data_IF_692222930598
#
_entry.id   IF_692222930598
#
_cell.length_a   1.000
_cell.length_b   1.000
_cell.length_c   1.000
_cell.angle_alpha   90.00
_cell.angle_beta   90.00
_cell.angle_gamma   90.00
#
_symmetry.space_group_name_H-M   'P 1'
#
loop_
_entity.id
_entity.type
_entity.pdbx_description
1 polymer ?
#
# COMPACT_ATOMS: atom_id res chain seq x y z
N UNK A 1 15.24 -10.13 -2.67
CA UNK A 1 15.19 -10.65 -1.63
C UNK A 1 14.41 -10.20 -0.59
N UNK A 2 14.72 -8.84 0.07
CA UNK A 2 13.91 -7.81 1.22
C UNK A 2 12.09 -7.56 0.71
N UNK A 3 12.46 -7.19 -0.97
CA UNK A 3 10.96 -6.62 -0.98
C UNK A 3 9.88 -7.77 -0.76
N UNK A 4 10.46 -9.38 -1.67
CA UNK A 4 9.53 -10.45 -1.61
C UNK A 4 9.27 -10.20 -0.78
N UNK A 5 10.24 -10.70 0.38
CA UNK A 5 9.64 -11.28 2.17
C UNK A 5 8.81 -9.94 2.79
N UNK A 6 8.92 -8.89 2.59
CA UNK A 6 8.39 -7.29 3.39
C UNK A 6 7.16 -7.68 3.06
N UNK A 7 6.82 -7.86 1.34
CA UNK A 7 5.77 -7.87 0.40
C UNK A 7 4.57 -9.04 0.96
N UNK A 8 5.39 -10.56 0.73
CA UNK A 8 4.62 -11.78 1.07
C UNK A 8 4.04 -11.87 2.73
N UNK A 9 5.36 -11.22 3.56
CA UNK A 9 5.01 -11.04 5.21
C UNK A 9 3.70 -10.40 5.35
N UNK A 10 3.32 -9.40 4.77
CA UNK A 10 2.52 -8.56 5.24
C UNK A 10 0.88 -8.92 4.50
N UNK A 11 1.17 -9.50 3.28
CA UNK A 11 -0.12 -10.23 2.60
C UNK A 11 -0.53 -11.21 3.20
N UNK A 12 0.45 -12.00 3.58
CA UNK A 12 -0.08 -13.51 4.04
C UNK A 12 -0.70 -13.08 5.81
N UNK A 13 -0.16 -12.13 6.37
CA UNK A 13 -1.00 -11.72 7.61
C UNK A 13 -1.81 -11.14 7.84
N UNK A 14 -2.02 -9.49 6.54
CA UNK A 14 -2.90 -8.96 7.14
C UNK A 14 -3.81 -8.73 5.50
N UNK A 15 -4.78 -8.39 5.53
CA UNK A 15 -5.59 -7.43 4.66
C UNK A 15 -5.45 -6.23 4.22
N UNK A 16 -5.35 -5.74 3.26
CA UNK A 16 -4.63 -4.06 3.36
C UNK A 16 -6.11 -3.79 2.65
N UNK A 17 -6.42 -2.24 3.14
CA UNK A 17 -7.95 -1.47 2.64
C UNK A 17 -7.28 -0.13 2.97
N UNK A 18 -7.85 0.58 2.01
CA UNK A 18 -7.93 1.65 1.69
C UNK A 18 -8.83 2.64 2.34
N UNK A 19 -9.13 3.58 3.12
CA UNK A 19 -10.32 4.67 3.16
C UNK A 19 -10.80 5.42 1.84
N UNK A 20 -10.35 5.10 0.72
CA UNK A 20 -10.51 5.98 -0.62
C UNK A 20 -10.82 4.23 -1.13
N UNK A 21 -12.05 4.13 -2.55
CA UNK A 21 -12.83 3.47 -3.16
C UNK A 21 -11.36 3.13 -4.34
N UNK A 22 -11.23 2.22 -4.73
CA UNK A 22 -9.75 1.43 -5.50
C UNK A 22 -9.88 2.55 -7.05
N UNK A 23 -11.14 2.80 -7.84
CA UNK A 23 -11.25 3.72 -8.29
C UNK A 23 -10.93 5.07 -8.56
N UNK A 24 -10.73 5.75 -7.33
CA UNK A 24 -10.65 6.97 -6.81
C UNK A 24 -9.15 7.03 -6.49
N UNK A 25 -8.60 6.00 -6.49
CA UNK A 25 -6.71 6.55 -6.26
C UNK A 25 -5.89 6.74 -7.27
N UNK A 26 -5.30 8.19 -7.21
CA UNK A 26 -4.90 9.21 -7.80
C UNK A 26 -3.52 8.35 -7.60
N UNK A 27 -2.84 8.09 -8.93
CA UNK A 27 -1.64 7.43 -9.00
C UNK A 27 -0.62 8.41 -9.75
N UNK A 28 -0.59 10.41 -10.29
CA UNK A 28 0.17 11.30 -10.32
C UNK A 28 1.03 11.42 -9.23
N UNK A 29 2.25 11.19 -10.18
CA UNK A 29 3.22 11.37 -8.87
C UNK A 29 3.05 12.43 -8.22
N UNK A 30 3.69 13.24 -6.88
CA UNK A 30 4.10 13.97 -5.95
C UNK A 30 4.91 14.95 -7.00
N UNK A 31 5.87 14.51 -6.84
CA UNK A 31 7.35 14.65 -7.72
C UNK A 31 7.89 14.29 -8.68
N UNK A 32 8.34 14.11 -9.92
CA UNK A 32 8.62 14.14 -10.97
C UNK A 32 10.14 14.42 -11.21
N UNK A 33 10.82 15.15 -10.38
CA UNK A 33 12.65 15.10 -10.77
C UNK A 33 13.12 14.47 -10.86
N UNK A 34 14.12 13.66 -9.70
CA UNK A 34 15.12 12.99 -9.45
C UNK A 34 14.50 11.17 -9.63
N UNK A 35 13.32 11.46 -8.83
CA UNK A 35 12.18 10.13 -9.34
C UNK A 35 10.64 10.31 -9.23
N UNK A 36 9.99 9.22 -9.53
CA UNK A 36 8.72 9.30 -9.42
C UNK A 36 8.20 8.95 -8.02
N UNK A 37 7.72 10.36 -7.13
CA UNK A 37 7.74 9.69 -5.81
C UNK A 37 6.13 9.19 -5.86
N UNK A 38 5.31 8.97 -5.40
CA UNK A 38 4.22 8.20 -5.13
C UNK A 38 3.27 9.94 -4.11
N UNK A 39 1.63 9.26 -4.52
CA UNK A 39 1.32 10.88 -3.84
C UNK A 39 1.21 10.10 -2.50
N UNK A 40 0.99 11.44 -1.40
CA UNK A 40 1.00 10.72 0.07
C UNK A 40 -0.62 9.98 0.28
N UNK A 41 -0.22 8.77 0.46
CA UNK A 41 -1.36 7.64 0.75
C UNK A 41 -2.16 7.57 2.60
N UNK A 42 -3.06 6.79 2.57
CA UNK A 42 -3.32 6.11 4.01
C UNK A 42 -3.57 4.95 3.72
N UNK A 43 -3.23 3.95 4.42
CA UNK A 43 -3.43 2.60 4.24
C UNK A 43 -4.35 1.83 5.67
N UNK A 44 -5.22 0.90 5.80
CA UNK A 44 -5.34 -0.04 7.06
C UNK A 44 -4.76 -1.53 6.79
N UNK A 45 -3.87 -1.96 8.20
CA UNK A 45 -3.83 -3.46 8.18
C UNK A 45 -4.80 -4.19 8.88
N UNK A 46 -5.41 -4.86 8.60
CA UNK A 46 -6.35 -5.51 8.96
C UNK A 46 -5.93 -7.18 9.18
N UNK A 47 -5.62 -7.39 10.60
CA UNK A 47 -5.40 -9.34 10.86
C UNK A 47 -5.97 -10.02 10.68
N UNK A 48 -5.21 -10.60 9.96
CA UNK A 48 -6.12 -12.22 9.87
C UNK A 48 -6.43 -13.31 11.17
N UNK A 49 -5.61 -12.80 12.21
CA UNK A 49 -5.08 -13.57 13.29
C UNK A 49 -6.56 -12.93 14.57
N UNK A 50 -7.58 -12.12 14.15
CA UNK A 50 -8.43 -12.08 15.47
C UNK A 50 -10.00 -12.00 14.90
N UNK A 51 -10.07 -12.67 13.50
CA UNK A 51 -11.71 -13.25 12.61
C UNK A 51 -11.60 -14.59 13.47
#
# INVERSE_FOLDING_TARGET
MELFLFFTTILQNFSVASPVAPEDIDLTPQESGIGRVPPVYQISFRSHRGD
#
